data_IF_144002600449
#
_entry.id   IF_144002600449
#
_cell.length_a   1.000
_cell.length_b   1.000
_cell.length_c   1.000
_cell.angle_alpha   90.00
_cell.angle_beta   90.00
_cell.angle_gamma   90.00
#
_symmetry.space_group_name_H-M   'P 1'
#
loop_
_entity.id
_entity.type
_entity.pdbx_description
1 polymer ?
#
# COMPACT_ATOMS: atom_id res chain seq x y z
N UNK A 1 11.56 -1.22 25.35
CA UNK A 1 11.48 0.41 25.58
C UNK A 1 10.05 0.63 25.53
N UNK A 2 9.06 0.75 26.43
CA UNK A 2 7.83 1.49 26.70
C UNK A 2 7.89 2.92 26.40
N UNK A 3 6.96 3.08 25.28
CA UNK A 3 7.51 5.10 25.01
C UNK A 3 6.13 5.67 25.24
N UNK A 4 5.72 5.79 26.89
CA UNK A 4 4.27 6.52 26.63
C UNK A 4 4.36 7.97 26.18
N UNK A 5 4.14 7.82 25.03
CA UNK A 5 3.68 9.06 23.69
C UNK A 5 2.91 8.84 23.14
N UNK A 6 1.67 9.49 23.37
CA UNK A 6 0.39 9.66 22.68
C UNK A 6 0.82 10.30 21.13
N UNK A 7 0.71 9.00 20.51
CA UNK A 7 0.39 9.11 18.75
C UNK A 7 0.37 10.50 18.25
N UNK A 8 -0.86 11.27 19.01
CA UNK A 8 -1.69 12.33 18.48
C UNK A 8 -1.19 13.56 18.83
N UNK A 9 -0.02 13.47 19.58
CA UNK A 9 0.83 14.76 20.05
C UNK A 9 1.77 15.27 18.67
N UNK A 10 2.17 13.80 17.95
CA UNK A 10 3.15 13.84 17.30
C UNK A 10 2.15 15.39 16.12
N UNK A 11 3.48 15.95 15.32
CA UNK A 11 3.16 16.97 14.45
C UNK A 11 2.77 16.50 13.23
N UNK A 12 3.26 15.35 13.06
CA UNK A 12 2.85 14.34 11.83
C UNK A 12 1.28 13.77 11.94
N UNK A 13 0.73 13.53 13.19
CA UNK A 13 -0.23 12.73 13.62
C UNK A 13 -1.40 14.21 13.74
N UNK A 14 -1.39 15.34 14.03
CA UNK A 14 -1.90 16.29 13.71
C UNK A 14 -3.02 16.06 12.22
N UNK A 15 -3.87 15.54 12.31
CA UNK A 15 -4.28 15.13 10.93
C UNK A 15 -4.48 13.34 10.70
N UNK A 16 -3.60 12.80 11.72
CA UNK A 16 -3.96 11.11 11.37
C UNK A 16 -4.55 10.61 11.90
N UNK A 17 -5.32 9.66 11.90
CA UNK A 17 -6.21 8.74 12.81
C UNK A 17 -5.51 7.27 12.88
N UNK A 18 -5.02 6.47 14.27
CA UNK A 18 -5.09 5.21 14.21
C UNK A 18 -5.82 4.67 15.12
N UNK A 19 -6.57 4.08 13.97
CA UNK A 19 -7.64 2.37 14.58
C UNK A 19 -6.99 2.02 15.55
N UNK A 20 -6.95 1.38 16.59
CA UNK A 20 -6.80 0.24 17.33
C UNK A 20 -8.20 -0.62 16.43
N UNK A 21 -7.22 -2.06 15.77
CA UNK A 21 -8.57 -3.12 15.82
C UNK A 21 -9.36 -3.38 17.11
N UNK A 22 -10.39 -3.51 17.23
CA UNK A 22 -11.19 -3.82 18.30
C UNK A 22 -10.90 -5.31 18.31
N UNK A 23 -11.29 -5.17 19.67
CA UNK A 23 -11.56 -6.58 20.22
C UNK A 23 -11.83 -7.68 19.43
N UNK A 24 -11.69 -9.55 18.75
CA UNK A 24 -12.31 -9.82 17.91
C UNK A 24 -13.61 -10.20 18.14
N UNK A 25 -14.17 -9.75 19.79
CA UNK A 25 -15.33 -10.09 20.43
C UNK A 25 -16.33 -8.89 20.11
N UNK A 26 -15.61 -7.64 19.38
CA UNK A 26 -16.45 -6.52 19.35
C UNK A 26 -16.98 -6.42 17.31
N UNK A 27 -16.15 -7.42 17.04
CA UNK A 27 -15.98 -7.37 15.37
C UNK A 27 -17.22 -8.12 15.05
N UNK A 28 -18.21 -8.61 15.67
CA UNK A 28 -19.38 -9.55 14.71
C UNK A 28 -18.97 -10.91 14.81
N UNK A 29 -19.64 -11.83 14.28
CA UNK A 29 -19.15 -13.19 13.68
C UNK A 29 -18.38 -13.58 12.24
N UNK A 30 -18.04 -14.58 12.53
CA UNK A 30 -17.50 -14.82 10.94
C UNK A 30 -17.94 -14.55 9.74
N UNK A 31 -19.42 -14.82 9.52
CA UNK A 31 -20.03 -14.73 8.81
C UNK A 31 -19.92 -12.94 8.70
N UNK A 32 -21.01 -12.20 9.33
CA UNK A 32 -20.46 -10.87 9.32
C UNK A 32 -19.32 -10.38 8.82
N UNK A 33 -18.11 -10.18 8.89
CA UNK A 33 -16.87 -9.88 8.68
C UNK A 33 -16.73 -10.22 7.26
N UNK A 34 -16.98 -11.80 6.46
CA UNK A 34 -17.02 -12.06 5.95
C UNK A 34 -17.76 -11.82 4.78
N UNK A 35 -18.72 -10.77 5.00
CA UNK A 35 -20.45 -11.00 4.14
C UNK A 35 -19.18 -9.68 3.58
N UNK A 36 -19.84 -9.93 1.85
CA UNK A 36 -19.78 -9.23 0.66
C UNK A 36 -20.80 -7.77 0.40
N UNK A 37 -20.51 -6.72 0.57
CA UNK A 37 -21.77 -6.14 -0.14
C UNK A 37 -22.25 -5.81 -1.51
N UNK A 38 -23.37 -5.95 -2.24
CA UNK A 38 -22.99 -4.91 -3.52
C UNK A 38 -23.38 -3.65 -3.41
N UNK A 39 -23.01 -3.20 -4.25
CA UNK A 39 -23.10 -1.51 -4.53
C UNK A 39 -24.81 -1.16 -3.81
N UNK A 40 -25.96 -1.65 -4.48
CA UNK A 40 -27.02 -1.14 -4.28
C UNK A 40 -27.10 -1.91 -2.30
N UNK A 41 -26.83 -2.52 -2.25
CA UNK A 41 -26.57 -2.78 -0.31
C UNK A 41 -26.13 -1.74 0.31
N UNK A 42 -25.04 -1.30 0.23
CA UNK A 42 -24.52 -0.04 0.64
C UNK A 42 -25.13 1.20 0.91
N UNK A 43 -25.79 1.57 -1.27
CA UNK A 43 -26.13 2.60 -0.88
C UNK A 43 -27.51 2.12 0.13
N UNK A 44 -27.94 1.63 -0.08
CA UNK A 44 -29.39 1.41 0.63
C UNK A 44 -28.79 1.49 2.83
N UNK A 45 -27.50 1.15 3.28
CA UNK A 45 -27.13 1.28 4.51
C UNK A 45 -26.54 2.87 4.87
N UNK A 46 -26.82 3.47 3.88
CA UNK A 46 -26.73 5.25 3.86
C UNK A 46 -25.40 5.36 3.17
N UNK A 47 -24.44 4.51 2.98
CA UNK A 47 -23.29 4.64 1.91
C UNK A 47 -23.14 5.59 0.65
N UNK A 48 -22.23 6.49 0.48
CA UNK A 48 -22.09 7.57 -0.93
C UNK A 48 -21.23 7.06 -1.73
N UNK A 49 -22.01 6.77 -3.00
CA UNK A 49 -21.23 6.41 -3.95
C UNK A 49 -20.68 7.75 -4.59
N UNK A 50 -19.18 7.55 -4.54
CA UNK A 50 -18.39 8.59 -5.82
C UNK A 50 -18.28 8.14 -7.06
N UNK A 51 -18.58 8.47 -7.80
CA UNK A 51 -19.00 8.50 -9.33
C UNK A 51 -17.13 8.97 -9.62
N UNK A 52 -15.98 8.15 -9.94
CA UNK A 52 -14.64 8.52 -10.33
C UNK A 52 -14.21 8.11 -11.91
N UNK A 53 -13.75 9.55 -11.94
CA UNK A 53 -12.92 8.90 -13.54
C UNK A 53 -11.74 8.41 -13.61
N UNK A 54 -11.10 8.08 -12.41
CA UNK A 54 -9.62 7.95 -12.32
C UNK A 54 -8.73 9.19 -12.56
N UNK A 55 -9.26 9.88 -13.00
CA UNK A 55 -8.51 11.25 -13.91
C UNK A 55 -8.36 12.56 -12.71
N UNK A 56 -9.66 12.99 -12.54
CA UNK A 56 -9.64 14.13 -11.61
C UNK A 56 -9.36 14.08 -10.55
N UNK A 57 -8.42 14.31 -9.42
CA UNK A 57 -8.20 14.00 -8.11
C UNK A 57 -9.57 14.73 -7.00
N UNK A 58 -9.88 13.82 -6.10
CA UNK A 58 -10.71 14.00 -5.33
C UNK A 58 -10.78 13.80 -3.91
N UNK A 59 -10.15 14.97 -3.09
CA UNK A 59 -10.17 14.56 -1.31
C UNK A 59 -11.27 14.00 -1.01
N UNK A 60 -11.20 13.18 0.05
CA UNK A 60 -12.43 12.95 1.21
C UNK A 60 -11.96 13.48 2.25
N UNK A 61 -12.87 14.39 2.56
CA UNK A 61 -12.94 14.80 3.93
C UNK A 61 -13.37 14.53 5.03
N UNK A 62 -13.14 14.95 6.44
CA UNK A 62 -14.23 14.62 7.32
C UNK A 62 -15.14 15.54 7.40
N UNK A 63 -15.54 15.80 8.54
CA UNK A 63 -16.53 16.20 9.57
C UNK A 63 -16.02 18.00 9.78
N UNK A 64 -14.88 17.68 10.06
CA UNK A 64 -13.68 19.05 10.18
C UNK A 64 -12.90 19.75 8.56
N UNK A 65 -13.40 18.80 8.25
CA UNK A 65 -12.40 19.45 6.88
C UNK A 65 -11.08 18.74 6.32
N UNK A 66 -10.71 17.73 7.67
CA UNK A 66 -9.36 17.13 7.46
C UNK A 66 -9.41 16.15 6.40
N UNK A 67 -8.69 15.95 5.30
CA UNK A 67 -8.42 15.06 4.38
C UNK A 67 -8.07 13.15 4.79
N UNK A 68 -8.79 12.17 4.75
CA UNK A 68 -8.98 11.21 5.86
C UNK A 68 -8.24 10.58 4.23
N UNK A 69 -8.48 10.74 2.92
CA UNK A 69 -8.28 9.65 1.78
C UNK A 69 -8.26 10.42 0.77
N UNK A 70 -7.61 9.95 -0.42
CA UNK A 70 -7.59 11.07 -1.49
C UNK A 70 -7.55 9.67 -2.95
N UNK A 71 -8.46 9.76 -3.86
CA UNK A 71 -8.29 9.76 -4.76
C UNK A 71 -7.39 10.62 -5.63
N UNK A 72 -6.27 10.00 -5.87
CA UNK A 72 -5.69 10.68 -6.52
C UNK A 72 -4.98 11.27 -7.79
N UNK A 73 -5.68 10.58 -8.87
CA UNK A 73 -6.08 11.07 -10.26
C UNK A 73 -5.08 10.30 -10.62
N UNK A 74 -4.26 10.67 -12.05
CA UNK A 74 -3.21 10.30 -12.92
C UNK A 74 -2.51 11.27 -13.46
N UNK A 75 -0.85 11.24 -13.62
CA UNK A 75 0.47 12.29 -13.90
C UNK A 75 -0.11 12.76 -15.33
N UNK A 76 -0.55 12.43 -15.89
CA UNK A 76 -0.80 12.59 -17.90
C UNK A 76 -1.71 11.78 -18.37
N UNK A 77 -1.53 12.40 -19.90
CA UNK A 77 -2.33 11.67 -20.99
C UNK A 77 -1.94 10.21 -21.18
N UNK A 78 -0.70 10.17 -20.95
CA UNK A 78 0.01 8.27 -21.18
C UNK A 78 0.09 7.12 -19.97
N UNK A 79 -0.66 7.99 -19.14
CA UNK A 79 -0.36 7.11 -17.86
C UNK A 79 -1.32 5.82 -17.72
N UNK A 80 -2.52 5.86 -18.40
CA UNK A 80 -3.02 4.60 -18.41
C UNK A 80 -2.48 3.25 -19.40
N UNK A 81 -1.92 3.97 -20.62
CA UNK A 81 -0.60 3.04 -21.43
C UNK A 81 0.10 2.08 -20.39
N UNK A 82 0.62 3.51 -19.75
CA UNK A 82 1.69 2.84 -18.66
C UNK A 82 1.32 1.64 -17.65
N UNK A 83 0.31 1.66 -17.43
CA UNK A 83 -0.62 1.27 -16.35
C UNK A 83 -1.01 -0.03 -17.10
N UNK A 84 -1.15 -0.24 -18.06
CA UNK A 84 -1.50 -1.11 -18.84
C UNK A 84 -0.09 -1.97 -19.01
N UNK A 85 0.90 -1.32 -19.17
CA UNK A 85 1.82 -1.89 -19.75
C UNK A 85 2.34 -2.69 -18.10
N UNK A 86 2.18 -2.51 -16.89
CA UNK A 86 2.82 -3.02 -15.60
C UNK A 86 1.56 -3.86 -15.88
N UNK A 87 0.26 -3.94 -15.99
CA UNK A 87 -0.87 -4.87 -15.68
C UNK A 87 -0.49 -6.44 -17.11
N UNK A 88 0.22 -6.18 -17.74
CA UNK A 88 0.63 -6.88 -18.55
C UNK A 88 1.79 -7.79 -18.32
N UNK A 89 2.95 -6.88 -17.72
CA UNK A 89 4.05 -7.46 -17.04
C UNK A 89 3.92 -8.61 -15.71
N UNK A 90 2.87 -8.09 -15.08
CA UNK A 90 2.31 -9.00 -13.84
C UNK A 90 1.13 -10.32 -14.71
N UNK A 91 0.75 -10.51 -15.38
CA UNK A 91 0.41 -11.76 -16.07
C UNK A 91 1.40 -12.68 -16.52
N UNK A 92 2.22 -12.01 -16.79
CA UNK A 92 3.37 -12.37 -17.63
C UNK A 92 4.17 -13.21 -16.69
N UNK A 93 4.89 -12.33 -15.68
CA UNK A 93 5.33 -12.88 -14.73
C UNK A 93 5.02 -13.48 -14.06
N UNK A 94 3.63 -13.63 -13.35
CA UNK A 94 2.42 -14.43 -12.38
C UNK A 94 2.47 -15.97 -13.85
N UNK A 95 2.49 -16.01 -14.87
CA UNK A 95 2.38 -17.13 -16.17
C UNK A 95 3.95 -18.18 -15.71
N UNK A 96 4.78 -17.27 -15.84
CA UNK A 96 5.92 -17.60 -15.81
C UNK A 96 6.47 -18.33 -14.58
N UNK A 97 6.14 -17.90 -13.43
CA UNK A 97 6.11 -17.90 -12.34
C UNK A 97 5.26 -19.40 -11.55
N UNK A 98 4.41 -19.92 -12.53
CA UNK A 98 3.65 -20.94 -12.09
C UNK A 98 2.52 -20.59 -11.08
N UNK A 99 2.15 -19.40 -11.26
CA UNK A 99 0.89 -18.94 -10.54
C UNK A 99 -0.20 -19.13 -10.70
N UNK A 100 -1.10 -20.07 -10.14
CA UNK A 100 -2.22 -19.96 -9.86
C UNK A 100 -3.30 -18.70 -9.83
N UNK A 101 -4.85 -18.73 -10.54
CA UNK A 101 -5.91 -18.19 -10.34
C UNK A 101 -6.06 -17.64 -8.46
N UNK A 102 -5.50 -18.35 -7.48
CA UNK A 102 -5.75 -18.37 -5.94
C UNK A 102 -4.39 -18.42 -5.40
N UNK A 103 -4.08 -17.58 -4.26
CA UNK A 103 -3.22 -17.90 -3.65
C UNK A 103 -2.72 -19.29 -3.11
N UNK A 104 -2.00 -20.15 -3.14
CA UNK A 104 -1.61 -21.48 -2.74
C UNK A 104 -1.69 -21.85 -1.30
N UNK A 105 -1.38 -20.62 -0.46
CA UNK A 105 -1.65 -20.72 0.77
C UNK A 105 -3.17 -20.29 1.46
N UNK A 106 -4.13 -20.43 0.68
CA UNK A 106 -5.35 -20.10 0.28
C UNK A 106 -5.55 -18.24 0.78
N UNK A 107 -6.97 -17.97 0.88
CA UNK A 107 -7.47 -16.56 1.24
C UNK A 107 -6.61 -15.84 1.66
N UNK A 108 -6.36 -14.37 1.43
CA UNK A 108 -6.10 -13.52 3.00
C UNK A 108 -7.02 -12.73 2.73
N UNK A 109 -6.50 -11.63 3.58
CA UNK A 109 -7.33 -10.54 4.14
C UNK A 109 -8.08 -9.43 2.97
N UNK A 110 -7.06 -9.71 1.72
CA UNK A 110 -7.09 -8.56 0.72
C UNK A 110 -7.79 -9.06 -0.37
N UNK A 111 -7.94 -11.10 -0.64
CA UNK A 111 -8.49 -11.29 -1.44
C UNK A 111 -7.53 -13.19 -1.79
N UNK A 112 -8.31 -13.40 -3.00
CA UNK A 112 -7.55 -14.81 -2.89
C UNK A 112 -6.54 -15.39 -3.98
N UNK A 113 -6.18 -13.81 -4.56
CA UNK A 113 -5.03 -13.68 -5.29
C UNK A 113 -3.69 -14.18 -4.66
N UNK A 114 -2.66 -14.36 -5.40
CA UNK A 114 -1.22 -14.74 -5.33
C UNK A 114 -1.00 -13.03 -4.94
N UNK A 115 0.01 -12.73 -3.46
CA UNK A 115 0.41 -11.57 -3.30
C UNK A 115 1.88 -11.95 -2.53
N UNK A 116 2.52 -11.04 -3.19
CA UNK A 116 4.24 -11.19 -2.75
C UNK A 116 4.84 -10.06 -2.42
N UNK A 117 5.60 -9.52 -0.79
CA UNK A 117 6.12 -8.58 -0.64
C UNK A 117 7.58 -8.34 -0.93
N UNK A 118 7.98 -6.89 -1.00
CA UNK A 118 9.42 -6.75 -1.18
C UNK A 118 9.53 -5.44 -0.25
N UNK A 119 11.20 -5.41 0.13
CA UNK A 119 11.60 -4.70 0.79
C UNK A 119 12.00 -4.84 2.25
N UNK A 120 12.05 -4.09 3.34
CA UNK A 120 12.32 -4.29 4.77
C UNK A 120 11.12 -4.18 5.12
N UNK A 121 10.70 -5.10 5.88
CA UNK A 121 9.49 -4.99 7.67
C UNK A 121 10.59 -4.62 8.77
N UNK A 122 10.07 -4.74 10.01
CA UNK A 122 9.87 -4.76 11.16
C UNK A 122 8.92 -5.06 11.84
N UNK A 123 8.59 -5.98 11.96
CA UNK A 123 7.40 -7.23 12.67
C UNK A 123 8.14 -7.21 14.24
N UNK A 124 6.91 -6.81 15.42
CA UNK A 124 6.69 -7.02 16.96
C UNK A 124 7.56 -8.06 17.23
N UNK A 125 8.30 -8.93 16.46
CA UNK A 125 9.67 -9.67 17.33
C UNK A 125 10.91 -9.28 16.62
N UNK A 126 10.67 -8.73 16.13
CA UNK A 126 12.62 -8.49 15.62
C UNK A 126 13.07 -7.05 16.10
N UNK A 127 13.73 -7.02 16.62
CA UNK A 127 14.59 -5.26 17.25
C UNK A 127 15.50 -4.63 16.05
N UNK A 128 15.03 -5.12 14.77
CA UNK A 128 15.78 -4.65 14.27
C UNK A 128 14.99 -4.58 12.43
N UNK A 129 14.98 -4.32 11.45
CA UNK A 129 14.54 -4.46 10.33
C UNK A 129 15.46 -5.59 9.27
N UNK A 130 14.24 -6.25 9.00
CA UNK A 130 15.23 -7.15 8.05
C UNK A 130 14.31 -7.10 6.58
N UNK A 131 15.08 -7.58 5.90
CA UNK A 131 14.83 -7.57 4.38
C UNK A 131 13.51 -8.81 4.05
N UNK A 132 12.18 -8.52 3.19
CA UNK A 132 11.55 -9.82 3.39
C UNK A 132 11.96 -10.29 2.52
N UNK A 133 11.45 -11.93 3.22
CA UNK A 133 11.92 -13.00 1.77
C UNK A 133 11.00 -13.64 1.37
N UNK A 134 10.81 -13.22 -0.05
CA UNK A 134 9.62 -14.01 -0.85
C UNK A 134 9.89 -15.51 -1.67
N UNK A 135 11.51 -16.06 -1.09
CA UNK A 135 11.35 -17.37 -1.23
C UNK A 135 11.72 -16.96 -2.85
N UNK A 136 11.43 -17.69 -3.40
CA UNK A 136 11.28 -18.50 -4.98
C UNK A 136 10.87 -17.20 -6.07
N UNK A 137 10.51 -16.29 -5.37
CA UNK A 137 9.77 -14.99 -6.08
C UNK A 137 10.67 -13.95 -6.47
N UNK A 138 11.83 -13.77 -5.37
CA UNK A 138 12.91 -12.68 -5.05
C UNK A 138 13.45 -12.26 -6.42
N UNK A 139 13.62 -13.66 -7.56
CA UNK A 139 13.73 -13.20 -8.71
C UNK A 139 13.19 -12.08 -9.60
N UNK A 140 12.24 -12.38 -9.54
CA UNK A 140 10.59 -11.72 -10.21
C UNK A 140 10.39 -10.61 -9.66
N UNK A 141 10.45 -10.49 -8.54
CA UNK A 141 10.23 -9.20 -7.73
C UNK A 141 11.36 -8.17 -7.63
N UNK A 142 13.02 -8.42 -8.47
CA UNK A 142 13.92 -7.85 -8.76
C UNK A 142 13.62 -7.46 -10.00
N UNK A 143 12.89 -7.94 -10.99
CA UNK A 143 12.63 -7.57 -12.49
C UNK A 143 11.82 -6.39 -12.26
N UNK A 144 10.39 -6.89 -11.61
CA UNK A 144 9.64 -6.03 -11.61
C UNK A 144 9.21 -4.66 -10.78
N UNK A 145 10.68 -4.61 -9.94
CA UNK A 145 10.83 -3.41 -9.48
C UNK A 145 11.79 -2.31 -10.47
N UNK A 146 12.64 -2.62 -11.30
CA UNK A 146 13.34 -2.79 -12.25
C UNK A 146 12.70 -2.10 -13.72
N UNK A 147 11.46 -2.76 -13.50
CA UNK A 147 10.69 -2.58 -14.73
C UNK A 147 10.26 -0.65 -14.99
N UNK A 148 10.65 -0.19 -15.85
CA UNK A 148 9.61 1.09 -16.14
C UNK A 148 8.49 1.48 -15.62
N UNK A 149 7.36 0.88 -16.23
CA UNK A 149 6.01 0.87 -16.18
C UNK A 149 5.90 1.34 -14.35
N UNK A 150 6.76 0.00 -13.85
CA UNK A 150 6.60 0.10 -12.26
C UNK A 150 7.26 0.56 -11.55
N UNK A 151 8.27 1.69 -11.74
CA UNK A 151 9.06 2.38 -11.21
C UNK A 151 7.95 3.60 -11.36
N UNK A 152 7.87 3.70 -12.37
CA UNK A 152 6.40 5.06 -13.08
C UNK A 152 5.80 4.89 -12.32
N UNK A 153 4.93 4.09 -11.99
CA UNK A 153 3.94 4.12 -10.88
C UNK A 153 4.55 4.00 -9.24
N UNK A 154 5.24 3.50 -8.68
CA UNK A 154 6.19 4.06 -7.73
C UNK A 154 6.41 5.73 -7.44
N UNK A 155 6.74 6.02 -8.38
CA UNK A 155 7.02 7.70 -8.40
C UNK A 155 5.78 8.51 -8.68
N UNK A 156 4.76 8.05 -9.08
CA UNK A 156 3.63 8.45 -8.70
C UNK A 156 2.56 8.80 -7.40
N UNK A 157 3.16 7.15 -6.84
CA UNK A 157 2.62 7.37 -5.63
C UNK A 157 3.32 7.61 -4.43
N UNK A 158 4.76 8.03 -4.67
CA UNK A 158 5.29 9.02 -3.91
C UNK A 158 4.95 10.46 -3.95
N UNK A 159 4.90 11.13 -4.86
CA UNK A 159 4.58 12.07 -5.90
C UNK A 159 3.08 12.92 -5.09
N UNK A 160 2.00 11.68 -5.36
CA UNK A 160 0.97 11.66 -4.22
C UNK A 160 0.89 11.87 -2.98
N UNK A 161 1.55 11.06 -2.37
CA UNK A 161 1.77 11.15 -1.00
C UNK A 161 2.51 12.05 -0.24
N UNK A 162 3.61 12.47 -1.21
CA UNK A 162 4.37 13.97 -1.00
C UNK A 162 3.39 15.23 -1.11
N UNK A 163 2.20 15.33 -2.03
CA UNK A 163 1.76 16.54 -2.28
C UNK A 163 0.33 16.32 -1.53
N UNK A 164 -0.32 15.18 -0.85
CA UNK A 164 -1.62 14.89 -0.01
C UNK A 164 -1.06 15.65 1.46
N UNK A 165 -0.12 14.92 1.71
CA UNK A 165 0.06 14.40 3.19
C UNK A 165 1.76 14.69 3.31
N UNK A 166 2.40 16.21 3.41
CA UNK A 166 3.54 16.58 3.16
C UNK A 166 4.75 16.25 4.26
N UNK A 167 3.41 16.47 5.56
CA UNK A 167 4.26 16.27 6.83
C UNK A 167 4.62 14.82 6.86
N UNK A 168 3.49 13.95 6.80
CA UNK A 168 3.65 12.90 7.12
C UNK A 168 4.88 11.90 5.64
N UNK A 169 5.30 12.36 4.56
CA UNK A 169 5.87 11.85 3.94
C UNK A 169 7.13 12.66 4.59
N UNK A 170 7.26 13.68 4.87
CA UNK A 170 8.58 14.43 5.07
C UNK A 170 9.12 13.20 6.70
N UNK A 171 7.98 12.61 7.46
CA UNK A 171 8.54 12.08 8.81
C UNK A 171 8.72 10.72 8.19
N UNK A 172 8.26 10.22 7.12
CA UNK A 172 8.34 8.53 6.79
C UNK A 172 9.23 8.32 5.64
N UNK A 173 9.66 9.85 5.44
CA UNK A 173 11.39 9.92 4.37
C UNK A 173 12.17 10.20 5.30
N UNK A 174 12.14 10.93 6.87
CA UNK A 174 13.35 10.98 7.30
C UNK A 174 13.54 9.51 8.29
N UNK A 175 12.73 9.19 8.62
CA UNK A 175 12.74 7.78 9.07
C UNK A 175 13.39 6.38 7.66
N UNK A 176 12.85 6.59 6.72
CA UNK A 176 13.55 5.76 5.42
C UNK A 176 15.15 5.97 5.52
N UNK A 177 15.65 7.16 5.21
CA UNK A 177 17.22 7.88 5.32
C UNK A 177 17.69 7.24 6.37
N UNK A 178 16.93 7.08 7.45
CA UNK A 178 17.90 7.06 8.80
C UNK A 178 17.94 5.86 8.94
N UNK A 179 17.52 4.68 8.56
CA UNK A 179 17.28 3.12 8.42
C UNK A 179 18.69 2.51 7.52
N UNK A 180 18.22 3.39 5.80
CA UNK A 180 19.46 2.88 4.56
C UNK A 180 20.67 3.32 5.17
N UNK A 181 21.27 4.66 5.54
CA UNK A 181 22.20 5.27 6.50
C UNK A 181 22.61 3.94 7.08
N UNK A 182 22.10 3.50 7.98
CA UNK A 182 22.32 2.66 9.29
C UNK A 182 22.66 0.89 8.68
N UNK A 183 21.96 0.88 8.18
CA UNK A 183 21.78 -0.87 7.86
C UNK A 183 21.77 -0.90 5.90
N UNK A 184 22.71 -0.07 5.22
CA UNK A 184 22.92 -0.16 3.82
C UNK A 184 22.96 -1.73 2.95
N UNK A 185 23.02 -2.71 3.73
CA UNK A 185 22.72 -3.80 3.24
C UNK A 185 21.18 -4.31 2.83
N UNK A 186 20.44 -3.70 3.22
CA UNK A 186 18.39 -4.07 3.07
C UNK A 186 18.45 -3.44 1.64
N UNK A 187 17.70 -4.37 1.25
CA UNK A 187 17.04 -4.01 -0.17
C UNK A 187 16.14 -2.53 -0.31
N UNK A 188 16.59 -1.62 -1.22
CA UNK A 188 15.71 -0.45 -1.57
C UNK A 188 14.92 -1.02 -2.75
N UNK A 189 13.56 -0.84 -2.78
CA UNK A 189 12.65 -0.46 -4.22
C UNK A 189 12.77 0.05 -4.83
N UNK A 190 12.86 1.23 -4.66
CA UNK A 190 12.74 2.12 -6.06
C UNK A 190 13.73 3.22 -5.56
N UNK A 191 15.08 3.19 -5.86
CA UNK A 191 16.45 4.36 -5.67
C UNK A 191 16.35 5.31 -6.43
N UNK A 192 15.95 6.14 -5.45
CA UNK A 192 15.95 7.75 -5.86
C UNK A 192 14.48 8.13 -6.44
N UNK A 193 13.05 7.45 -5.87
CA UNK A 193 12.24 7.69 -6.65
C UNK A 193 10.78 7.50 -5.69
N UNK A 194 11.17 6.70 -5.06
CA UNK A 194 9.83 6.35 -3.84
C UNK A 194 10.58 5.62 -2.40
N UNK A 195 9.78 6.94 -1.58
CA UNK A 195 10.32 6.89 0.08
C UNK A 195 10.27 5.11 0.89
N UNK A 196 9.04 4.59 0.11
CA UNK A 196 8.39 3.41 0.70
C UNK A 196 9.12 2.27 0.33
N UNK A 197 9.49 2.16 1.92
CA UNK A 197 10.24 0.82 2.28
C UNK A 197 9.63 -0.31 1.84
N UNK A 198 8.41 -0.61 1.89
CA UNK A 198 7.96 -2.06 1.02
C UNK A 198 7.17 -1.69 -0.23
N UNK A 199 7.15 -2.90 -0.43
CA UNK A 199 6.09 -3.12 -2.05
C UNK A 199 4.99 -4.13 -2.04
N UNK A 200 4.13 -4.37 -2.03
CA UNK A 200 3.07 -5.06 -2.19
C UNK A 200 2.79 -5.61 -3.63
N UNK A 201 2.94 -6.46 -4.29
CA UNK A 201 2.60 -7.14 -5.46
C UNK A 201 1.67 -7.99 -5.43
N UNK A 202 0.28 -7.83 -5.79
CA UNK A 202 -0.62 -8.11 -6.27
C UNK A 202 -0.98 -8.82 -7.97
N UNK A 203 -1.12 -10.24 -7.49
CA UNK A 203 -0.47 -10.81 -8.93
C UNK A 203 -2.04 -12.21 -9.15
N UNK A 204 -3.33 -11.35 -9.35
CA UNK A 204 -4.23 -11.74 -9.45
C UNK A 204 -5.20 -11.48 -11.03
#
# INVERSE_FOLDING_TARGET
>A
VEVDLDASDFDAARGAHTGKPGTKAKLGSEEERKKQYTLQELLALGFEHIEWDGRVPIPIVDRSGRIIAVLAGQPGSDYAEELLEAFRLFLEVGKEAGLGPTAAAGPHKRGTFPAFNRGVTMGMGSPTPVAINSGFMNGVLNRLVGAEAVRRMAAYQNAAFSLWAPRVHKEYRNACNTWREKLPHLPENFPGLSDFGAAAFNLG
#
